data_IF_881673797458
#
_entry.id   IF_881673797458
#
_cell.length_a   1.000
_cell.length_b   1.000
_cell.length_c   1.000
_cell.angle_alpha   90.00
_cell.angle_beta   90.00
_cell.angle_gamma   90.00
#
_symmetry.space_group_name_H-M   'P 1'
#
loop_
_entity.id
_entity.type
_entity.pdbx_description
1 polymer ?
#
# COMPACT_ATOMS: atom_id res chain seq x y z
N UNK A 1 -3.12 10.18 29.56
CA UNK A 1 -2.27 9.87 29.02
C UNK A 1 -3.27 8.65 28.21
N UNK A 2 -3.68 8.96 27.10
CA UNK A 2 -3.99 7.95 26.02
C UNK A 2 -3.25 7.03 25.61
N UNK A 3 -2.83 5.59 26.14
CA UNK A 3 -2.18 4.22 25.41
C UNK A 3 -3.00 4.41 24.05
N UNK A 4 -2.44 5.23 23.05
CA UNK A 4 -2.74 4.43 21.58
C UNK A 4 -2.16 3.49 21.74
N UNK A 5 -2.76 1.79 21.60
CA UNK A 5 -2.51 0.16 21.71
C UNK A 5 -1.95 0.78 20.02
N UNK A 6 -0.47 0.48 19.97
CA UNK A 6 0.22 0.36 18.58
C UNK A 6 -0.49 -1.01 18.32
N UNK A 7 -0.94 -1.02 17.15
CA UNK A 7 -2.00 -2.35 16.35
C UNK A 7 -0.62 -3.04 15.83
N UNK A 8 0.05 -4.02 16.00
CA UNK A 8 1.44 -4.93 16.04
C UNK A 8 0.77 -6.22 15.05
N UNK A 9 0.61 -5.63 14.08
CA UNK A 9 -0.33 -6.36 12.58
C UNK A 9 1.57 -7.64 12.49
N UNK A 10 1.18 -8.84 13.22
CA UNK A 10 2.44 -9.86 13.21
C UNK A 10 2.04 -10.51 12.13
N UNK A 11 2.65 -10.41 11.03
CA UNK A 11 3.15 -11.13 9.80
C UNK A 11 3.65 -12.60 10.01
N UNK A 12 3.23 -13.53 9.90
CA UNK A 12 3.92 -14.99 9.65
C UNK A 12 4.72 -15.24 8.55
N UNK A 13 6.04 -15.15 8.38
CA UNK A 13 6.85 -15.39 7.75
C UNK A 13 7.22 -16.95 7.42
N UNK A 14 6.41 -17.10 5.90
CA UNK A 14 7.43 -18.40 5.75
C UNK A 14 8.10 -18.23 4.37
N UNK A 15 9.31 -18.68 5.07
CA UNK A 15 10.89 -18.62 3.81
C UNK A 15 10.58 -19.55 2.79
N UNK A 16 10.71 -19.35 1.39
CA UNK A 16 11.53 -19.98 0.88
C UNK A 16 11.77 -18.97 -0.59
N UNK A 17 12.93 -19.16 -1.33
CA UNK A 17 13.53 -17.99 -2.15
C UNK A 17 13.20 -17.85 -3.39
N UNK A 18 12.56 -17.41 -4.40
CA UNK A 18 13.19 -17.02 -5.27
C UNK A 18 11.96 -16.08 -5.86
N UNK A 19 12.48 -14.71 -5.99
CA UNK A 19 11.51 -13.46 -6.28
C UNK A 19 10.78 -13.32 -4.98
N UNK A 20 10.71 -13.76 -4.30
CA UNK A 20 9.54 -13.59 -2.61
C UNK A 20 8.76 -12.12 -2.91
N UNK A 21 7.85 -12.08 -3.18
CA UNK A 21 7.19 -11.13 -2.49
C UNK A 21 7.36 -10.87 -1.43
N UNK A 22 7.75 -9.47 -1.14
CA UNK A 22 8.21 -8.60 -0.03
C UNK A 22 7.28 -8.26 0.95
N UNK A 23 6.89 -8.66 2.29
CA UNK A 23 5.62 -8.03 2.79
C UNK A 23 5.70 -6.75 3.64
N UNK A 24 7.15 -5.89 3.27
CA UNK A 24 7.09 -4.63 3.53
C UNK A 24 6.45 -3.71 2.60
N UNK A 25 7.01 -4.09 1.36
CA UNK A 25 5.83 -3.55 0.18
C UNK A 25 4.47 -3.98 -0.06
N UNK A 26 4.11 -5.10 0.15
CA UNK A 26 2.64 -5.83 0.66
C UNK A 26 1.75 -4.47 1.30
N UNK A 27 2.64 -4.69 2.22
CA UNK A 27 2.32 -4.21 3.37
C UNK A 27 1.57 -2.39 3.25
N UNK A 28 2.33 -1.61 2.36
CA UNK A 28 1.62 -0.38 1.88
C UNK A 28 0.41 -0.20 1.33
N UNK A 29 -0.38 -1.03 0.75
CA UNK A 29 -1.16 -0.93 -0.46
C UNK A 29 -2.15 -1.29 0.74
N UNK A 30 -2.07 -2.73 1.69
CA UNK A 30 -2.71 -2.93 2.35
C UNK A 30 -3.22 -1.84 3.42
N UNK A 31 -2.13 -0.92 4.19
CA UNK A 31 -1.90 0.02 4.87
C UNK A 31 -3.04 1.37 4.44
N UNK A 32 -2.77 1.66 3.05
CA UNK A 32 -3.57 2.56 2.45
C UNK A 32 -5.38 2.10 1.98
N UNK A 33 -5.44 1.01 1.95
CA UNK A 33 -6.59 0.33 1.69
C UNK A 33 -7.15 0.30 3.45
N UNK A 34 -6.75 0.78 4.54
CA UNK A 34 -7.76 0.95 5.64
C UNK A 34 -8.32 2.49 5.99
N UNK A 35 -9.74 2.25 5.86
CA UNK A 35 -10.26 3.53 5.51
C UNK A 35 -9.86 4.72 6.04
N UNK A 36 -9.87 4.55 7.82
CA UNK A 36 -9.27 6.18 8.31
C UNK A 36 -7.84 6.99 7.78
N UNK A 37 -6.90 5.79 7.24
CA UNK A 37 -5.84 5.72 6.50
C UNK A 37 -5.86 6.28 4.89
N UNK A 38 -6.87 5.42 4.53
CA UNK A 38 -6.91 5.96 3.05
C UNK A 38 -7.92 7.70 3.03
N UNK A 39 -8.89 7.73 3.97
CA UNK A 39 -9.42 9.46 4.25
C UNK A 39 -8.66 10.44 4.11
N UNK A 40 -7.48 9.94 5.28
CA UNK A 40 -6.25 11.11 5.51
C UNK A 40 -5.18 10.78 4.24
N UNK A 41 -5.32 10.16 3.24
CA UNK A 41 -4.61 10.36 2.05
C UNK A 41 -5.37 10.64 1.45
N UNK A 42 -6.80 10.58 1.19
CA UNK A 42 -7.93 11.76 0.09
C UNK A 42 -7.61 13.18 0.72
N UNK A 43 -7.20 13.53 1.68
CA UNK A 43 -7.41 14.85 2.29
C UNK A 43 -5.56 15.54 2.04
N UNK A 44 -4.90 14.61 1.99
CA UNK A 44 -3.71 14.72 1.59
C UNK A 44 -3.07 15.28 0.41
N UNK A 45 -4.19 14.29 -0.58
CA UNK A 45 -4.06 14.51 -1.70
C UNK A 45 -4.36 16.23 -2.39
N UNK A 46 -5.59 16.27 -1.65
CA UNK A 46 -7.17 17.04 -1.80
C UNK A 46 -7.15 16.50 -3.39
N UNK A 47 -7.72 15.32 -3.10
CA UNK A 47 -8.50 15.27 -4.08
C UNK A 47 -10.12 15.60 -4.12
N UNK A 48 -10.77 15.25 -5.03
CA UNK A 48 -12.00 15.73 -4.72
C UNK A 48 -12.77 14.25 -4.54
N UNK A 49 -14.17 14.25 -4.65
CA UNK A 49 -15.24 13.76 -4.52
C UNK A 49 -14.89 11.98 -5.50
N UNK A 50 -15.05 12.46 -6.58
CA UNK A 50 -15.08 11.44 -7.85
C UNK A 50 -13.69 10.87 -8.26
N UNK A 51 -12.54 11.53 -8.13
CA UNK A 51 -11.88 10.73 -7.55
C UNK A 51 -11.08 9.76 -6.27
N UNK A 52 -11.66 10.70 -5.46
CA UNK A 52 -11.95 9.55 -4.23
C UNK A 52 -12.23 8.30 -4.38
N UNK A 53 -13.74 8.12 -4.85
CA UNK A 53 -14.48 7.52 -5.18
C UNK A 53 -13.73 6.26 -6.41
N UNK A 54 -13.11 7.08 -7.02
CA UNK A 54 -12.36 5.88 -8.48
C UNK A 54 -11.07 5.21 -7.54
N UNK A 55 -10.20 6.22 -6.93
CA UNK A 55 -9.20 5.92 -5.83
C UNK A 55 -9.88 4.53 -4.88
N UNK A 56 -10.51 5.19 -4.40
CA UNK A 56 -11.23 3.88 -3.55
C UNK A 56 -11.26 2.47 -4.45
N UNK A 57 -12.01 2.14 -5.18
CA UNK A 57 -12.06 0.86 -6.66
C UNK A 57 -10.79 0.56 -6.99
N UNK A 58 -10.14 1.39 -7.01
CA UNK A 58 -8.44 1.30 -7.31
C UNK A 58 -7.69 0.56 -6.14
N UNK A 59 -7.99 1.25 -5.05
CA UNK A 59 -7.42 0.46 -4.28
C UNK A 59 -7.84 -1.11 -3.34
N UNK A 60 -9.31 -1.11 -3.59
CA UNK A 60 -9.99 -2.46 -3.27
C UNK A 60 -9.45 -3.55 -4.27
N UNK A 61 -9.27 -2.96 -5.71
CA UNK A 61 -8.84 -4.04 -6.78
C UNK A 61 -7.90 -4.49 -6.60
N UNK A 62 -6.80 -3.45 -5.87
CA UNK A 62 -5.40 -3.81 -5.84
C UNK A 62 -4.68 -5.10 -4.99
N UNK A 63 -5.44 -4.45 -3.63
CA UNK A 63 -5.36 -5.52 -2.08
C UNK A 63 -6.20 -6.35 -2.99
N UNK A 64 -7.15 -6.71 -3.33
CA UNK A 64 -7.87 -8.22 -3.94
C UNK A 64 -6.79 -9.45 -5.03
N UNK A 65 -6.37 -8.10 -5.80
CA UNK A 65 -5.58 -8.94 -6.94
C UNK A 65 -4.12 -9.23 -6.34
N UNK A 66 -3.48 -8.62 -5.38
CA UNK A 66 -2.28 -8.84 -4.42
C UNK A 66 -2.37 -10.28 -3.55
N UNK A 67 -3.57 -10.08 -2.80
CA UNK A 67 -4.35 -11.07 -1.96
C UNK A 67 -3.88 -12.42 -2.84
N UNK A 68 -4.49 -12.20 -4.19
CA UNK A 68 -4.52 -13.44 -5.35
C UNK A 68 -3.24 -14.17 -5.55
N UNK A 69 -2.50 -13.21 -5.77
CA UNK A 69 -0.86 -13.33 -6.52
C UNK A 69 -0.30 -14.13 -5.15
N UNK A 70 -0.34 -13.33 -3.79
CA UNK A 70 0.46 -14.42 -2.88
C UNK A 70 -0.43 -15.67 -2.91
N UNK A 71 -1.70 -15.51 -2.31
CA UNK A 71 -2.03 -17.27 -2.62
C UNK A 71 -1.59 -18.57 -3.18
N UNK A 72 -1.31 -17.34 -4.19
CA UNK A 72 -0.60 -18.10 -5.63
C UNK A 72 0.66 -18.32 -5.72
N UNK A 73 1.53 -17.49 -4.86
CA UNK A 73 2.70 -17.49 -5.07
C UNK A 73 3.03 -17.26 -6.59
N UNK A 74 2.72 -15.73 -6.93
CA UNK A 74 2.83 -15.44 -8.41
C UNK A 74 3.50 -13.98 -8.45
N UNK A 75 4.90 -14.19 -8.19
CA UNK A 75 5.32 -12.49 -8.42
C UNK A 75 5.12 -11.59 -9.53
N UNK A 76 4.85 -12.15 -10.73
CA UNK A 76 4.61 -10.99 -11.84
C UNK A 76 3.02 -10.65 -12.17
N UNK A 77 2.21 -11.76 -11.38
CA UNK A 77 0.61 -11.20 -10.97
C UNK A 77 0.77 -10.34 -9.79
N UNK A 78 1.61 -10.33 -8.81
CA UNK A 78 1.92 -9.25 -7.84
C UNK A 78 2.19 -7.95 -7.93
N UNK A 79 3.08 -7.74 -9.27
CA UNK A 79 3.72 -6.80 -9.72
C UNK A 79 2.57 -5.83 -10.75
N UNK A 80 1.90 -6.90 -11.44
CA UNK A 80 0.81 -6.13 -12.26
C UNK A 80 -0.35 -5.95 -11.49
N UNK A 81 -0.52 -6.07 -10.51
CA UNK A 81 -1.12 -5.84 -9.12
C UNK A 81 -0.97 -4.53 -8.77
N UNK A 82 0.67 -3.83 -8.48
CA UNK A 82 1.50 -2.90 -8.44
C UNK A 82 0.71 -1.54 -9.22
N UNK A 83 1.33 -2.18 -10.47
CA UNK A 83 1.60 -1.56 -11.46
C UNK A 83 -0.07 -1.28 -12.14
N UNK A 84 -0.98 -2.41 -11.76
CA UNK A 84 -2.24 -1.44 -12.24
C UNK A 84 -2.94 -0.42 -11.36
N UNK A 85 -2.39 -0.30 -9.89
CA UNK A 85 -2.33 0.74 -8.78
C UNK A 85 -2.08 2.06 -9.22
N UNK A 86 -0.79 1.79 -9.16
CA UNK A 86 0.21 3.13 -10.24
C UNK A 86 -0.25 4.11 -11.38
N UNK A 87 -0.51 3.32 -12.06
CA UNK A 87 -1.06 3.48 -13.81
C UNK A 87 -2.89 4.13 -13.65
N UNK A 88 -3.46 3.49 -12.57
CA UNK A 88 -4.64 3.88 -12.64
C UNK A 88 -4.77 5.31 -12.21
N UNK A 89 -3.94 5.26 -10.71
CA UNK A 89 -3.74 6.33 -9.88
C UNK A 89 -3.44 7.78 -11.08
N UNK A 90 -2.42 7.27 -11.49
CA UNK A 90 -1.84 8.13 -12.72
C UNK A 90 -2.85 8.90 -13.94
N UNK A 91 -3.85 8.31 -13.93
CA UNK A 91 -4.70 8.64 -14.81
C UNK A 91 -6.33 9.33 -14.01
N UNK A 92 -6.23 9.06 -12.77
CA UNK A 92 -7.58 9.63 -11.78
C UNK A 92 -6.67 11.17 -11.27
N UNK A 93 -5.53 11.28 -11.08
CA UNK A 93 -4.81 11.98 -10.42
C UNK A 93 -4.17 13.21 -11.42
N UNK A 94 -4.44 14.13 -11.00
CA UNK A 94 -3.33 15.57 -11.65
C UNK A 94 -2.10 15.15 -11.26
N UNK A 95 -1.42 15.95 -12.04
CA UNK A 95 0.20 15.47 -12.27
C UNK A 95 1.09 16.30 -10.90
N UNK A 96 0.19 17.25 -10.43
CA UNK A 96 1.02 17.78 -8.68
C UNK A 96 0.18 16.25 -7.64
N UNK A 97 -0.59 16.18 -7.32
CA UNK A 97 -1.33 15.29 -6.93
C UNK A 97 -0.70 13.45 -6.72
N UNK A 98 -0.36 13.37 -8.47
CA UNK A 98 0.16 11.91 -8.07
C UNK A 98 1.54 12.21 -8.06
N UNK A 99 2.31 13.10 -7.91
CA UNK A 99 3.66 12.91 -7.47
C UNK A 99 3.66 13.48 -5.47
N UNK A 100 2.46 13.73 -4.98
CA UNK A 100 2.14 13.20 -3.68
C UNK A 100 1.89 12.26 -3.67
N UNK A 101 1.05 11.62 -4.10
CA UNK A 101 0.91 10.03 -4.07
C UNK A 101 2.16 9.26 -4.36
N UNK A 102 3.15 9.27 -5.04
CA UNK A 102 4.43 8.72 -4.60
C UNK A 102 4.82 8.90 -3.72
N UNK A 103 5.37 9.97 -3.41
CA UNK A 103 5.75 10.54 -2.45
C UNK A 103 5.33 9.60 -0.92
N UNK A 104 4.09 9.43 -0.85
CA UNK A 104 3.50 8.71 0.42
C UNK A 104 3.69 7.60 0.21
N UNK A 105 3.63 6.87 -0.68
CA UNK A 105 4.13 5.48 -1.12
C UNK A 105 5.53 5.04 -0.17
N UNK A 106 6.01 6.21 -0.82
CA UNK A 106 8.01 6.15 -0.53
C UNK A 106 8.37 6.70 1.21
N UNK A 107 7.68 7.28 1.70
CA UNK A 107 7.22 7.72 2.85
C UNK A 107 6.92 6.18 3.79
N UNK A 108 5.91 5.77 3.72
CA UNK A 108 5.38 4.50 4.20
C UNK A 108 6.75 3.53 3.80
N UNK A 109 7.12 3.09 2.78
CA UNK A 109 8.04 1.69 2.06
C UNK A 109 9.50 2.18 3.54
N UNK A 110 9.87 3.50 3.65
CA UNK A 110 11.02 3.80 4.32
C UNK A 110 10.69 3.79 5.83
N UNK A 111 9.45 4.05 6.71
CA UNK A 111 9.30 3.76 7.62
C UNK A 111 8.73 2.48 8.08
N UNK A 112 8.56 1.46 6.69
CA UNK A 112 8.47 -0.02 7.59
C UNK A 112 9.89 -0.67 7.25
N UNK A 113 10.39 -0.01 6.37
CA UNK A 113 11.92 -0.82 6.00
C UNK A 113 12.70 -0.23 7.79
N UNK A 114 12.54 0.74 8.22
CA UNK A 114 13.37 1.63 9.23
C UNK A 114 12.54 0.14 10.82
N UNK A 115 11.25 0.69 10.37
CA UNK A 115 10.84 -0.30 11.75
C UNK A 115 11.00 -1.82 11.76
N UNK A 116 11.36 -2.07 10.99
CA UNK A 116 11.73 -4.10 10.97
C UNK A 116 13.54 -4.12 10.89
N UNK A 117 13.93 -3.18 10.80
CA UNK A 117 15.51 -2.77 11.19
C UNK A 117 15.77 -2.87 12.44
N UNK A 118 14.67 -1.61 12.95
CA UNK A 118 14.47 -1.59 14.60
C UNK A 118 13.90 -2.97 15.49
N UNK A 119 13.51 -3.12 14.81
CA UNK A 119 12.74 -4.90 15.88
C UNK A 119 13.61 -5.82 15.62
N UNK A 120 14.64 -5.73 14.75
CA UNK A 120 16.13 -7.31 14.88
C UNK A 120 17.09 -6.90 16.46
N UNK A 121 16.53 -5.72 16.70
CA UNK A 121 17.66 -5.42 17.65
C UNK A 121 16.76 -6.09 19.15
#
# INVERSE_FOLDING_TARGET
>A
MKKMMLVLVVFVAGVVSTYAINPVETGVFYTFNNEPVFNRLMKYLNVDDEQADNLKYIFETTASKMQTAVKSNNDAAYSKAVNFNLANAKNILTHSQYIKYLSMINLTLTNRYQEISLGEK
#
